data_IF_162455201420
#
_entry.id   IF_162455201420
#
_cell.length_a   1.000
_cell.length_b   1.000
_cell.length_c   1.000
_cell.angle_alpha   90.00
_cell.angle_beta   90.00
_cell.angle_gamma   90.00
#
_symmetry.space_group_name_H-M   'P 1'
#
loop_
_entity.id
_entity.type
_entity.pdbx_description
1 polymer ?
#
# COMPACT_ATOMS: atom_id res chain seq x y z
N UNK A 1 53.93 -31.75 -10.24
CA UNK A 1 53.77 -33.14 -11.00
C UNK A 1 53.51 -32.60 -13.05
N UNK A 2 54.56 -32.69 -13.70
CA UNK A 2 54.66 -31.93 -14.83
C UNK A 2 53.81 -33.45 -16.03
N UNK A 3 53.41 -32.28 -16.93
CA UNK A 3 52.62 -33.03 -17.74
C UNK A 3 53.53 -34.09 -18.96
N UNK A 4 53.25 -34.93 -19.36
CA UNK A 4 52.63 -35.02 -20.62
C UNK A 4 51.96 -36.77 -21.60
N UNK A 5 51.38 -36.05 -22.31
CA UNK A 5 50.77 -37.07 -23.30
C UNK A 5 51.75 -37.42 -24.63
N UNK A 6 51.93 -38.74 -24.84
CA UNK A 6 52.30 -39.14 -26.17
C UNK A 6 51.60 -40.24 -26.25
N UNK A 7 50.67 -40.91 -27.25
CA UNK A 7 50.32 -41.34 -28.60
C UNK A 7 51.19 -42.95 -29.29
N UNK A 8 49.92 -43.16 -29.43
CA UNK A 8 49.69 -44.58 -29.88
C UNK A 8 49.31 -44.27 -31.25
N UNK A 9 50.44 -44.60 -32.28
CA UNK A 9 49.53 -44.73 -33.80
C UNK A 9 50.31 -45.71 -34.66
N UNK A 10 49.12 -46.87 -34.66
CA UNK A 10 49.29 -48.20 -35.58
C UNK A 10 47.89 -47.88 -36.96
N UNK A 11 48.27 -47.88 -37.84
CA UNK A 11 49.04 -48.41 -39.04
C UNK A 11 48.41 -49.32 -40.19
N UNK A 12 48.97 -49.48 -41.23
CA UNK A 12 48.57 -50.28 -42.28
C UNK A 12 47.48 -49.99 -43.24
N UNK A 13 47.89 -49.90 -44.80
CA UNK A 13 48.09 -50.31 -45.67
C UNK A 13 47.58 -50.37 -47.00
N UNK A 14 48.34 -49.58 -47.64
CA UNK A 14 48.03 -49.90 -49.80
C UNK A 14 46.72 -50.47 -50.27
N UNK A 15 46.45 -49.16 -50.94
CA UNK A 15 46.78 -49.54 -52.40
C UNK A 15 45.31 -49.23 -53.24
N UNK A 16 45.28 -48.81 -54.01
CA UNK A 16 44.82 -48.48 -55.80
C UNK A 16 43.60 -47.46 -55.64
N UNK A 17 44.13 -46.47 -56.80
CA UNK A 17 43.24 -45.13 -57.46
C UNK A 17 42.29 -45.97 -58.32
N UNK A 18 41.54 -45.12 -58.46
CA UNK A 18 40.59 -45.43 -59.63
C UNK A 18 39.71 -43.47 -59.69
N UNK A 19 40.32 -43.19 -60.52
CA UNK A 19 39.90 -41.57 -61.16
C UNK A 19 38.41 -41.82 -61.89
N UNK A 20 37.35 -41.13 -61.03
CA UNK A 20 36.41 -41.58 -61.37
C UNK A 20 36.00 -39.87 -61.61
N UNK A 21 35.40 -39.51 -63.14
CA UNK A 21 35.64 -38.06 -63.64
C UNK A 21 34.15 -37.97 -64.00
N UNK A 22 33.89 -37.05 -62.67
CA UNK A 22 32.41 -36.56 -62.58
C UNK A 22 32.11 -34.89 -62.18
N UNK A 23 31.68 -35.08 -64.36
CA UNK A 23 31.59 -33.75 -64.76
C UNK A 23 29.77 -32.95 -63.83
N UNK A 24 30.27 -32.60 -62.58
CA UNK A 24 28.67 -32.02 -61.90
C UNK A 24 28.56 -30.12 -63.03
N UNK A 25 28.51 -30.31 -63.60
CA UNK A 25 27.47 -29.77 -63.61
C UNK A 25 27.28 -27.95 -62.78
N UNK A 26 28.12 -26.94 -62.90
CA UNK A 26 28.00 -25.64 -62.39
C UNK A 26 26.37 -25.17 -62.85
N UNK A 27 25.57 -25.53 -62.24
CA UNK A 27 24.18 -25.04 -61.63
C UNK A 27 24.17 -23.63 -62.01
N UNK A 28 24.50 -22.83 -62.72
CA UNK A 28 24.36 -20.88 -62.82
C UNK A 28 22.95 -20.65 -62.22
N UNK A 29 22.62 -20.65 -60.81
CA UNK A 29 22.14 -20.32 -60.12
C UNK A 29 21.88 -18.67 -60.30
N UNK A 30 21.37 -18.22 -62.10
CA UNK A 30 20.76 -17.58 -61.91
C UNK A 30 19.11 -17.08 -61.85
N UNK A 31 18.94 -16.32 -60.45
CA UNK A 31 17.94 -15.07 -60.80
C UNK A 31 16.93 -16.11 -60.59
N UNK A 32 16.07 -16.76 -59.59
CA UNK A 32 14.33 -17.19 -59.13
C UNK A 32 14.56 -16.84 -57.88
N UNK A 33 13.78 -16.10 -57.54
CA UNK A 33 12.80 -15.48 -56.24
C UNK A 33 13.69 -14.42 -55.14
N UNK A 34 13.92 -13.20 -56.27
CA UNK A 34 13.31 -11.96 -55.42
C UNK A 34 11.64 -11.73 -55.46
N UNK A 35 11.04 -13.00 -55.71
CA UNK A 35 9.82 -12.83 -55.35
C UNK A 35 9.37 -12.94 -53.39
N UNK A 36 9.90 -11.57 -53.75
CA UNK A 36 9.32 -10.42 -52.47
C UNK A 36 7.81 -10.16 -52.14
N UNK A 37 6.77 -11.18 -52.31
CA UNK A 37 5.46 -11.74 -52.30
C UNK A 37 5.13 -10.99 -50.85
N UNK A 38 4.78 -10.16 -50.72
CA UNK A 38 4.30 -10.09 -49.78
C UNK A 38 3.46 -10.21 -48.21
N UNK A 39 4.36 -11.25 -47.62
CA UNK A 39 4.30 -11.31 -46.04
C UNK A 39 3.07 -11.26 -45.84
N UNK A 40 2.26 -12.19 -45.87
CA UNK A 40 0.88 -12.22 -45.66
C UNK A 40 0.31 -11.44 -44.35
N UNK A 41 -0.43 -10.44 -44.98
CA UNK A 41 -0.53 -9.75 -44.17
C UNK A 41 -1.32 -9.85 -41.94
N UNK A 42 -1.13 -11.21 -41.98
CA UNK A 42 -1.21 -12.00 -40.68
C UNK A 42 0.27 -12.17 -40.03
N UNK A 43 1.02 -13.16 -41.19
CA UNK A 43 2.67 -13.02 -40.53
C UNK A 43 3.11 -11.65 -39.97
N UNK A 44 2.83 -11.03 -41.07
CA UNK A 44 3.22 -9.41 -40.50
C UNK A 44 2.46 -8.80 -38.82
N UNK A 45 1.23 -9.17 -38.81
CA UNK A 45 0.58 -8.65 -37.58
C UNK A 45 1.02 -9.52 -36.35
N UNK A 46 1.25 -11.16 -36.76
CA UNK A 46 2.07 -12.01 -35.39
C UNK A 46 3.20 -11.29 -35.35
N UNK A 47 4.34 -11.28 -36.21
CA UNK A 47 5.45 -10.82 -35.84
C UNK A 47 5.36 -9.12 -35.18
N UNK A 48 5.01 -8.27 -35.29
CA UNK A 48 4.19 -7.26 -34.42
C UNK A 48 4.09 -7.45 -33.02
N UNK A 49 3.16 -8.08 -33.30
CA UNK A 49 2.47 -9.08 -31.61
C UNK A 49 3.29 -9.56 -31.09
N UNK A 50 4.02 -10.90 -31.44
CA UNK A 50 5.33 -10.97 -30.96
C UNK A 50 6.34 -10.27 -30.29
N UNK A 51 6.85 -9.51 -30.93
CA UNK A 51 7.91 -8.04 -30.79
C UNK A 51 7.02 -7.49 -29.65
N UNK A 52 5.57 -7.21 -29.38
CA UNK A 52 5.08 -6.05 -28.17
C UNK A 52 5.47 -7.55 -27.16
N UNK A 53 4.99 -8.58 -27.16
CA UNK A 53 5.29 -9.34 -26.31
C UNK A 53 6.66 -9.59 -25.40
N UNK A 54 7.79 -9.88 -26.16
CA UNK A 54 8.43 -9.92 -26.08
C UNK A 54 8.96 -8.44 -25.02
N UNK A 55 8.97 -7.55 -25.79
CA UNK A 55 9.15 -6.46 -24.82
C UNK A 55 8.56 -6.21 -23.49
N UNK A 56 7.10 -6.42 -23.36
CA UNK A 56 6.66 -6.29 -22.33
C UNK A 56 7.22 -7.60 -21.30
N UNK A 57 7.80 -8.55 -21.78
CA UNK A 57 8.50 -9.84 -20.47
C UNK A 57 9.43 -8.98 -20.41
N UNK A 58 10.17 -8.15 -20.99
CA UNK A 58 11.96 -7.92 -20.88
C UNK A 58 11.63 -6.83 -19.11
N UNK A 59 10.31 -5.59 -20.19
CA UNK A 59 10.32 -4.91 -19.08
C UNK A 59 9.50 -5.31 -17.44
N UNK A 60 8.65 -6.46 -17.70
CA UNK A 60 8.58 -7.03 -16.40
C UNK A 60 9.70 -8.00 -15.89
N UNK A 61 10.45 -8.27 -16.51
CA UNK A 61 11.77 -8.98 -15.99
C UNK A 61 12.81 -7.71 -15.78
N UNK A 62 12.75 -6.64 -15.77
CA UNK A 62 13.63 -5.30 -15.09
C UNK A 62 12.76 -5.14 -14.08
N UNK A 63 11.16 -4.94 -13.98
CA UNK A 63 10.42 -4.03 -13.06
C UNK A 63 10.35 -5.45 -12.29
N UNK A 64 10.41 -7.21 -12.31
CA UNK A 64 10.95 -7.84 -10.88
C UNK A 64 11.98 -8.02 -10.17
N UNK A 65 13.25 -7.57 -11.14
CA UNK A 65 14.35 -7.13 -10.60
C UNK A 65 14.52 -6.24 -9.74
N UNK A 66 13.94 -4.88 -9.95
CA UNK A 66 13.82 -3.82 -9.53
C UNK A 66 13.34 -3.98 -7.45
N UNK A 67 11.83 -4.91 -8.37
CA UNK A 67 11.44 -4.83 -6.72
C UNK A 67 12.10 -5.73 -5.62
N UNK A 68 12.57 -6.57 -6.32
CA UNK A 68 13.49 -7.37 -5.91
C UNK A 68 14.84 -6.99 -5.05
N UNK A 69 15.34 -5.48 -5.80
CA UNK A 69 16.44 -4.77 -4.86
C UNK A 69 15.96 -4.10 -3.98
N UNK A 70 14.43 -3.57 -4.14
CA UNK A 70 14.25 -2.38 -3.24
C UNK A 70 13.39 -3.14 -1.94
N UNK A 71 12.73 -4.88 -2.10
CA UNK A 71 13.07 -5.56 -1.03
C UNK A 71 13.80 -5.77 -0.48
N UNK A 72 15.21 -6.41 -0.99
CA UNK A 72 16.53 -6.20 -0.37
C UNK A 72 16.87 -5.16 0.71
N UNK A 73 16.60 -4.19 0.03
CA UNK A 73 16.93 -2.44 0.83
C UNK A 73 15.76 -2.36 2.18
N UNK A 74 14.69 -2.48 2.03
CA UNK A 74 13.55 -2.65 3.16
C UNK A 74 13.77 -3.87 4.23
N UNK A 75 14.12 -4.80 3.80
CA UNK A 75 14.70 -5.85 4.56
C UNK A 75 15.71 -5.44 5.75
N UNK A 76 17.13 -5.00 5.12
CA UNK A 76 18.05 -4.75 5.62
C UNK A 76 17.69 -3.27 6.65
N UNK A 77 17.03 -2.14 6.05
CA UNK A 77 16.52 -1.32 6.94
C UNK A 77 15.57 -1.74 7.86
N UNK A 78 14.78 -2.42 7.82
CA UNK A 78 14.33 -3.18 9.17
C UNK A 78 15.03 -3.91 10.06
N UNK A 79 15.98 -4.82 9.64
CA UNK A 79 16.93 -5.22 10.18
C UNK A 79 18.03 -4.29 11.61
N UNK A 80 18.17 -3.30 10.80
CA UNK A 80 18.93 -1.58 11.08
C UNK A 80 18.33 -1.65 12.39
N UNK A 81 16.70 -0.74 11.72
CA UNK A 81 15.89 -0.19 12.77
C UNK A 81 15.63 -1.53 14.12
N UNK A 82 15.32 -2.82 13.82
CA UNK A 82 15.29 -3.62 14.71
C UNK A 82 16.50 -3.87 15.56
N UNK A 83 17.47 -3.97 14.77
CA UNK A 83 18.89 -3.49 16.00
C UNK A 83 19.03 -2.22 16.43
N UNK A 84 18.74 -1.15 16.25
CA UNK A 84 19.05 0.00 16.84
C UNK A 84 18.23 0.17 17.88
N UNK A 85 16.30 -0.34 18.05
CA UNK A 85 15.55 -0.42 18.48
C UNK A 85 16.19 -1.17 19.83
N UNK A 86 16.29 -2.80 19.75
CA UNK A 86 16.70 -3.55 20.60
C UNK A 86 17.86 -2.87 21.34
N UNK A 87 18.80 -2.25 20.94
CA UNK A 87 20.61 -1.18 21.77
C UNK A 87 19.57 -0.39 22.19
N UNK A 88 19.04 0.49 22.01
CA UNK A 88 17.98 1.47 23.00
C UNK A 88 17.09 1.36 24.24
N UNK A 89 16.65 0.05 23.70
CA UNK A 89 16.00 -0.76 24.75
C UNK A 89 16.75 -0.84 25.95
N UNK A 90 17.78 -1.62 25.86
CA UNK A 90 19.01 -1.88 26.78
C UNK A 90 19.41 -0.60 27.52
N UNK A 91 19.24 0.52 27.53
CA UNK A 91 20.11 1.38 28.08
C UNK A 91 18.75 2.42 28.57
N UNK A 92 17.73 1.98 28.26
CA UNK A 92 15.88 2.51 28.88
C UNK A 92 15.61 4.11 28.27
N UNK A 93 16.36 3.71 27.06
CA UNK A 93 15.95 5.17 26.08
C UNK A 93 14.55 5.55 25.86
N UNK A 94 13.57 6.33 26.24
CA UNK A 94 12.97 6.59 25.72
C UNK A 94 12.23 7.46 24.05
N UNK A 95 13.41 6.54 23.17
CA UNK A 95 12.96 7.52 22.17
C UNK A 95 11.74 6.99 20.99
N UNK A 96 11.14 5.81 21.81
CA UNK A 96 9.26 6.29 21.48
C UNK A 96 8.15 7.37 21.46
N UNK A 97 8.97 8.01 22.34
CA UNK A 97 8.27 9.44 22.33
C UNK A 97 8.76 10.88 22.47
N UNK A 98 9.77 10.56 21.62
CA UNK A 98 10.48 11.83 21.12
C UNK A 98 10.33 12.06 19.80
N UNK A 99 9.78 13.27 19.61
CA UNK A 99 9.44 14.12 18.21
C UNK A 99 10.96 13.95 17.42
N UNK A 100 10.71 12.97 16.05
CA UNK A 100 11.47 12.71 15.49
C UNK A 100 11.38 13.58 14.16
N UNK A 101 12.04 15.14 14.25
CA UNK A 101 12.30 16.22 13.37
C UNK A 101 13.18 15.15 12.43
N UNK A 102 12.29 14.96 11.08
CA UNK A 102 13.41 14.55 10.05
C UNK A 102 13.43 15.67 8.85
N UNK A 103 14.77 16.66 9.15
CA UNK A 103 14.58 17.65 8.31
C UNK A 103 14.82 16.62 6.66
N UNK A 104 13.66 17.85 5.82
CA UNK A 104 13.64 17.37 4.31
C UNK A 104 14.58 18.14 3.83
N UNK A 105 15.25 17.07 2.76
CA UNK A 105 16.45 18.19 2.06
C UNK A 105 15.74 18.96 0.90
N UNK A 106 15.63 20.46 0.98
CA UNK A 106 15.04 20.91 0.06
C UNK A 106 14.43 22.71 1.38
N UNK A 107 14.42 22.47 2.19
CA UNK A 107 13.97 23.61 3.12
C UNK A 107 15.24 24.56 3.48
N UNK A 108 15.28 25.52 2.69
CA UNK A 108 16.17 26.34 2.74
C UNK A 108 15.72 27.26 4.08
N UNK A 109 16.88 27.13 4.89
CA UNK A 109 16.91 27.89 6.13
C UNK A 109 15.53 28.37 7.14
N UNK A 110 15.19 27.89 7.94
CA UNK A 110 14.40 28.28 9.18
C UNK A 110 15.58 28.14 10.39
N UNK A 111 16.29 29.17 10.20
CA UNK A 111 17.43 29.45 11.34
C UNK A 111 16.44 28.89 12.65
N UNK A 112 16.86 28.60 13.81
CA UNK A 112 16.37 28.49 15.20
C UNK A 112 15.53 29.92 15.43
N UNK A 113 14.55 29.90 15.06
CA UNK A 113 13.60 30.98 16.27
C UNK A 113 13.57 29.71 17.39
N UNK A 114 13.91 30.05 18.08
CA UNK A 114 13.94 29.62 19.70
C UNK A 114 11.94 29.85 20.09
N UNK A 115 11.31 28.88 20.04
CA UNK A 115 10.15 28.92 20.07
C UNK A 115 9.79 29.65 21.72
N UNK A 116 10.28 30.32 22.25
CA UNK A 116 9.98 31.25 23.20
C UNK A 116 8.55 31.31 23.38
N UNK A 117 8.31 30.27 24.31
CA UNK A 117 7.06 29.57 25.12
C UNK A 117 5.64 30.69 24.66
N UNK A 118 5.78 30.16 23.53
CA UNK A 118 4.23 30.85 22.86
C UNK A 118 3.46 30.43 23.51
N UNK A 119 2.96 30.62 24.85
CA UNK A 119 2.46 29.46 25.56
C UNK A 119 1.38 28.62 25.09
N UNK A 120 2.06 27.73 25.89
CA UNK A 120 1.63 26.40 25.92
C UNK A 120 -0.50 26.76 26.00
N UNK A 121 -0.94 26.43 25.00
CA UNK A 121 -2.43 26.56 24.64
C UNK A 121 -2.95 26.01 25.86
N UNK A 122 -3.59 26.59 26.91
CA UNK A 122 -3.05 25.59 28.39
C UNK A 122 -4.19 24.35 27.61
N UNK A 123 -3.70 23.08 27.66
CA UNK A 123 -4.43 22.06 27.85
C UNK A 123 -6.11 22.69 28.31
N UNK A 124 -7.04 23.17 27.91
CA UNK A 124 -8.06 22.93 28.57
C UNK A 124 -8.47 21.79 29.27
N UNK A 125 -7.96 22.05 31.09
CA UNK A 125 -8.53 21.04 31.48
C UNK A 125 -9.35 19.93 31.25
N UNK A 126 -8.59 19.00 30.81
CA UNK A 126 -9.92 18.18 30.34
C UNK A 126 -10.79 17.75 31.14
N UNK A 127 -11.76 18.30 30.04
CA UNK A 127 -13.01 18.48 31.61
C UNK A 127 -13.32 17.30 31.96
N UNK A 128 -13.04 17.20 33.23
CA UNK A 128 -13.89 15.97 33.92
C UNK A 128 -15.08 15.31 33.03
N UNK A 129 -15.08 14.35 32.73
CA UNK A 129 -16.07 13.68 32.02
C UNK A 129 -17.19 13.41 32.89
N UNK A 130 -18.44 14.43 33.47
CA UNK A 130 -19.05 14.34 34.06
C UNK A 130 -19.83 13.17 33.80
N UNK A 131 -20.00 12.43 34.54
CA UNK A 131 -20.87 10.61 34.42
C UNK A 131 -21.86 11.33 33.65
N UNK A 132 -21.98 11.38 32.38
CA UNK A 132 -23.31 11.79 31.74
C UNK A 132 -24.36 10.87 32.26
N UNK A 133 -25.59 11.04 32.69
CA UNK A 133 -26.44 10.33 33.39
C UNK A 133 -26.58 9.42 32.44
N UNK A 134 -27.05 8.09 32.99
CA UNK A 134 -27.03 6.91 32.28
C UNK A 134 -28.55 6.67 31.22
N UNK A 135 -29.62 7.32 32.44
CA UNK A 135 -30.66 7.66 30.99
C UNK A 135 -30.38 8.73 30.06
N UNK A 136 -29.36 9.73 29.89
CA UNK A 136 -29.66 10.63 28.60
C UNK A 136 -29.06 10.03 27.71
N UNK A 137 -30.38 10.13 26.32
CA UNK A 137 -30.70 9.63 25.46
C UNK A 137 -28.66 9.60 24.93
N UNK A 138 -27.85 8.54 23.73
CA UNK A 138 -26.75 8.83 23.43
C UNK A 138 -26.92 9.29 21.87
N UNK A 139 -26.20 10.02 21.76
CA UNK A 139 -26.03 10.70 20.32
C UNK A 139 -26.05 9.99 19.30
N UNK A 140 -26.70 9.91 18.17
CA UNK A 140 -26.64 8.96 16.97
C UNK A 140 -25.03 9.34 15.94
N UNK A 141 -24.36 8.08 15.79
CA UNK A 141 -23.17 7.66 14.94
C UNK A 141 -23.12 8.30 13.90
N UNK A 142 -21.93 9.39 13.35
CA UNK A 142 -22.12 9.58 12.26
C UNK A 142 -21.96 8.75 11.11
N UNK A 143 -22.44 8.75 9.74
CA UNK A 143 -22.22 8.38 8.61
C UNK A 143 -21.11 7.19 8.70
N UNK A 144 -20.11 7.88 8.54
CA UNK A 144 -18.53 7.48 8.78
C UNK A 144 -18.58 6.16 9.65
N UNK A 145 -18.72 6.58 10.94
CA UNK A 145 -18.19 5.89 12.28
C UNK A 145 -19.27 4.38 11.98
N UNK A 146 -20.65 4.71 11.57
CA UNK A 146 -21.37 3.28 11.22
C UNK A 146 -21.29 2.77 10.07
N UNK A 147 -20.32 3.28 8.99
CA UNK A 147 -19.28 2.25 7.73
C UNK A 147 -18.54 2.44 8.15
N UNK A 148 -17.66 2.63 9.27
CA UNK A 148 -16.58 1.40 10.32
C UNK A 148 -17.04 0.50 11.02
N UNK A 149 -18.17 0.51 11.83
CA UNK A 149 -18.44 -0.60 12.43
C UNK A 149 -19.39 -1.62 11.58
N UNK A 150 -20.03 -1.41 10.94
CA UNK A 150 -20.18 -2.80 9.54
C UNK A 150 -19.16 -3.00 9.17
N UNK A 151 -18.05 -2.48 8.68
CA UNK A 151 -17.23 -3.00 7.64
C UNK A 151 -15.68 -3.61 8.04
N UNK A 152 -15.58 -3.00 9.39
CA UNK A 152 -14.16 -3.46 10.33
C UNK A 152 -14.48 -4.70 10.12
N UNK A 153 -15.52 -5.74 10.61
CA UNK A 153 -15.37 -6.46 10.92
C UNK A 153 -14.86 -7.72 9.80
N UNK A 154 -15.39 -7.12 8.31
CA UNK A 154 -15.04 -7.70 7.08
C UNK A 154 -13.72 -7.44 6.69
N UNK A 155 -13.56 -6.47 6.35
CA UNK A 155 -11.88 -5.94 6.17
C UNK A 155 -10.98 -6.34 7.06
N UNK A 156 -11.33 -7.12 8.81
CA UNK A 156 -10.37 -7.40 9.24
C UNK A 156 -10.25 -8.73 9.00
N UNK A 157 -11.43 -9.57 8.61
CA UNK A 157 -11.33 -11.11 8.47
C UNK A 157 -10.82 -11.30 6.86
N UNK A 158 -10.77 -10.24 6.09
CA UNK A 158 -10.33 -10.34 4.58
C UNK A 158 -8.87 -10.45 4.60
N UNK A 159 -8.30 -9.40 5.59
CA UNK A 159 -6.91 -9.24 5.78
C UNK A 159 -5.99 -10.17 6.27
N UNK A 160 -6.81 -10.71 7.30
CA UNK A 160 -6.10 -11.74 7.90
C UNK A 160 -6.64 -13.36 7.07
N UNK A 161 -7.17 -13.26 6.29
CA UNK A 161 -7.29 -14.21 5.05
C UNK A 161 -6.34 -14.15 4.25
N UNK A 162 -5.90 -13.34 3.53
CA UNK A 162 -4.95 -12.82 2.86
C UNK A 162 -3.62 -12.62 3.10
N UNK A 163 -3.78 -12.49 4.23
CA UNK A 163 -2.25 -11.66 4.78
C UNK A 163 -1.24 -12.64 6.20
N UNK A 164 -2.41 -13.37 6.35
CA UNK A 164 -2.13 -13.91 7.80
C UNK A 164 -1.51 -12.99 9.42
N UNK A 165 -1.76 -11.87 8.83
CA UNK A 165 -1.88 -10.47 9.69
C UNK A 165 -3.09 -10.43 10.37
N UNK A 166 -2.54 -9.93 11.54
CA UNK A 166 -4.03 -9.24 12.45
C UNK A 166 -3.83 -7.81 12.45
N UNK A 167 -4.23 -6.99 11.54
CA UNK A 167 -4.56 -5.53 11.87
C UNK A 167 -4.71 -4.71 13.12
N UNK A 168 -3.93 -3.22 13.71
CA UNK A 168 -4.33 -2.84 14.49
C UNK A 168 -5.86 -2.32 14.33
N UNK A 169 -6.83 -1.68 15.15
CA UNK A 169 -8.06 -0.72 14.94
C UNK A 169 -7.24 0.23 14.85
N UNK A 170 -5.91 1.24 14.65
CA UNK A 170 -5.93 1.83 13.88
C UNK A 170 -5.73 2.26 12.78
N UNK A 171 -4.89 0.87 11.69
CA UNK A 171 -4.47 0.31 10.33
C UNK A 171 -5.90 0.15 9.55
N UNK A 172 -6.77 -0.68 9.93
CA UNK A 172 -8.15 -1.00 9.93
C UNK A 172 -9.18 0.18 9.81
N UNK A 173 -8.88 1.61 10.53
CA UNK A 173 -9.63 2.52 10.33
C UNK A 173 -9.08 3.37 9.23
N UNK A 174 -8.09 3.42 8.42
CA UNK A 174 -6.98 4.12 7.74
C UNK A 174 -7.59 3.46 6.23
N UNK A 175 -7.61 2.40 6.34
CA UNK A 175 -8.16 1.48 5.32
C UNK A 175 -8.93 1.61 5.15
N UNK A 176 -10.31 1.83 6.18
CA UNK A 176 -12.03 2.38 5.90
C UNK A 176 -11.87 3.46 5.23
N UNK A 177 -11.39 4.62 5.62
CA UNK A 177 -10.71 5.84 5.49
C UNK A 177 -10.82 5.71 4.17
N UNK A 178 -9.76 5.60 3.09
CA UNK A 178 -10.05 5.22 1.69
C UNK A 178 -10.91 4.96 0.90
N UNK A 179 -11.09 3.47 1.61
CA UNK A 179 -12.54 3.05 0.94
C UNK A 179 -14.05 3.90 1.24
N UNK A 180 -14.03 5.09 2.46
CA UNK A 180 -14.88 5.81 2.61
C UNK A 180 -14.73 6.66 1.32
N UNK A 181 -13.57 7.13 0.93
CA UNK A 181 -13.35 8.15 0.34
C UNK A 181 -13.79 7.59 -1.31
N UNK A 182 -13.40 6.24 -1.74
CA UNK A 182 -13.66 6.03 -3.13
C UNK A 182 -15.33 5.93 -3.08
N UNK A 183 -15.75 5.01 -2.21
CA UNK A 183 -17.21 5.24 -2.28
C UNK A 183 -17.88 6.07 -3.51
N UNK A 184 -18.66 6.13 -3.77
CA UNK A 184 -19.53 6.51 -4.86
C UNK A 184 -20.94 7.41 -3.93
N UNK A 185 -21.58 8.58 -4.28
CA UNK A 185 -22.45 9.18 -3.53
C UNK A 185 -23.22 8.53 -3.29
N UNK A 186 -23.74 7.74 -4.11
CA UNK A 186 -25.16 6.41 -3.93
C UNK A 186 -24.76 5.74 -2.81
N UNK A 187 -23.96 5.29 -2.62
CA UNK A 187 -23.72 4.07 -1.08
C UNK A 187 -23.52 4.93 -0.22
N UNK A 188 -22.73 6.08 -0.38
CA UNK A 188 -22.91 6.97 0.77
C UNK A 188 -24.33 7.39 1.49
N UNK A 189 -24.53 7.92 0.42
CA UNK A 189 -26.34 8.51 0.79
C UNK A 189 -27.19 7.14 1.45
N UNK A 190 -27.15 5.83 1.67
CA UNK A 190 -27.40 5.17 2.59
C UNK A 190 -27.40 5.26 3.85
N UNK A 191 -25.69 5.60 4.45
CA UNK A 191 -25.62 6.17 5.83
C UNK A 191 -25.70 7.65 5.78
N UNK A 192 -25.85 8.28 5.11
CA UNK A 192 -26.26 9.52 5.49
C UNK A 192 -27.54 9.68 5.68
N UNK A 193 -29.20 8.79 4.76
CA UNK A 193 -30.17 8.52 5.20
C UNK A 193 -30.66 7.60 6.44
N UNK A 194 -29.97 7.35 6.99
CA UNK A 194 -29.70 5.99 8.00
C UNK A 194 -29.26 6.74 9.59
N UNK A 195 -28.54 7.49 8.84
CA UNK A 195 -27.71 9.06 10.43
C UNK A 195 -28.82 9.73 10.65
N UNK A 196 -29.77 10.41 9.55
CA UNK A 196 -31.03 11.39 9.62
C UNK A 196 -32.07 10.88 10.29
N UNK A 197 -32.33 9.49 9.61
CA UNK A 197 -33.28 8.86 10.77
C UNK A 197 -33.12 8.56 12.22
N UNK A 198 -32.03 8.03 12.32
CA UNK A 198 -31.20 7.89 13.81
C UNK A 198 -31.62 9.01 14.61
N UNK A 199 -30.76 10.14 14.15
CA UNK A 199 -30.91 11.56 14.45
C UNK A 199 -32.41 12.44 14.75
N UNK A 200 -33.45 11.75 13.78
CA UNK A 200 -34.61 12.46 14.00
C UNK A 200 -35.24 11.31 15.67
N UNK A 201 -34.88 10.23 15.41
CA UNK A 201 -35.11 9.20 16.56
C UNK A 201 -34.56 9.59 17.79
N UNK A 202 -32.93 10.13 17.85
CA UNK A 202 -32.73 10.86 18.76
C UNK A 202 -33.20 11.85 19.57
N UNK A 203 -33.49 12.86 18.56
CA UNK A 203 -34.31 14.14 18.87
C UNK A 203 -35.64 13.98 19.71
N UNK A 204 -36.47 12.93 19.60
CA UNK A 204 -37.99 12.56 20.20
C UNK A 204 -37.32 11.95 21.47
N UNK A 205 -36.62 10.85 21.63
CA UNK A 205 -35.73 10.80 23.27
C UNK A 205 -35.58 11.60 23.72
N UNK A 206 -35.02 12.38 22.96
CA UNK A 206 -33.78 13.61 24.31
C UNK A 206 -35.10 14.24 24.52
N UNK A 207 -36.06 14.81 23.48
CA UNK A 207 -37.38 15.39 24.27
C UNK A 207 -38.35 15.01 25.38
N UNK A 208 -38.49 13.78 25.16
CA UNK A 208 -39.03 12.49 26.62
C UNK A 208 -37.93 12.72 27.57
N UNK A 209 -36.70 12.76 27.20
CA UNK A 209 -36.33 12.60 28.53
C UNK A 209 -36.06 14.21 29.12
N UNK A 210 -36.09 15.32 28.43
CA UNK A 210 -36.30 16.35 28.92
C UNK A 210 -37.50 16.70 29.74
N UNK A 211 -38.56 16.13 28.80
CA UNK A 211 -39.73 16.74 30.00
C UNK A 211 -40.23 15.49 31.00
N UNK A 212 -39.21 14.57 30.90
CA UNK A 212 -39.31 13.17 32.22
C UNK A 212 -38.47 13.87 33.35
N UNK A 213 -37.45 14.72 32.94
CA UNK A 213 -36.39 14.96 33.73
C UNK A 213 -36.22 16.80 33.84
N UNK A 214 -36.60 16.91 35.00
CA UNK A 214 -36.36 18.77 35.17
C UNK A 214 -35.33 18.98 34.91
N UNK A 215 -34.57 19.16 33.35
CA UNK A 215 -33.58 19.87 32.79
C UNK A 215 -33.46 21.86 33.21
N UNK A 216 -33.11 21.60 34.28
CA UNK A 216 -32.55 23.16 34.13
C UNK A 216 -31.22 23.23 33.33
N UNK A 217 -31.38 23.81 32.21
CA UNK A 217 -29.96 25.00 31.77
C UNK A 217 -29.65 25.99 32.87
N UNK A 218 -28.68 25.98 33.36
CA UNK A 218 -27.81 27.06 34.13
C UNK A 218 -26.60 27.60 33.12
N UNK A 219 -27.34 28.62 32.59
CA UNK A 219 -26.38 29.68 31.67
C UNK A 219 -24.96 30.01 32.43
N UNK A 220 -23.82 29.66 32.04
CA UNK A 220 -22.93 29.48 32.47
C UNK A 220 -22.18 30.91 31.75
N UNK A 221 -21.70 32.20 32.59
CA UNK A 221 -21.14 33.19 32.57
C UNK A 221 -20.21 33.87 30.98
N UNK A 222 -20.00 32.65 30.26
CA UNK A 222 -18.87 32.75 29.50
C UNK A 222 -19.84 32.22 27.76
N UNK A 223 -21.13 32.08 28.04
CA UNK A 223 -22.46 32.45 26.81
C UNK A 223 -22.26 30.60 26.38
N UNK A 224 -21.84 29.48 27.54
CA UNK A 224 -22.09 28.27 26.77
C UNK A 224 -22.53 27.46 28.03
N UNK A 225 -24.00 26.90 27.37
CA UNK A 225 -24.96 25.89 27.89
C UNK A 225 -24.17 24.86 28.90
N UNK A 226 -23.91 24.46 30.16
CA UNK A 226 -23.84 23.60 30.81
C UNK A 226 -24.99 23.21 31.83
N UNK A 227 -25.49 21.79 31.41
CA UNK A 227 -26.63 21.02 32.30
C UNK A 227 -26.06 20.29 33.39
N UNK A 228 -26.96 20.74 34.42
CA UNK A 228 -26.16 19.76 36.37
C UNK A 228 -27.75 19.66 36.75
N UNK A 229 -28.03 18.68 37.10
CA UNK A 229 -29.45 18.25 38.19
C UNK A 229 -29.22 18.69 39.63
N UNK A 230 -30.20 19.94 40.54
CA UNK A 230 -29.71 19.90 41.62
C UNK A 230 -30.36 18.71 42.62
#
# INVERSE_FOLDING_TARGET
MKENLTNNNYGNSSAEESEDDFEDEESDYDDEEEEEEELDPYRKKYRLLSERMTAIKEDNDRLASKIGEVGRWIRRGIAEKSFLVRRLDSHNDNFRNVPLIIPFPGEKGQETLERKSRGRRRKKPLRKKIKADPNCPKRPQNPFFQFCQENRGKVSKEYLELHRVTLSKKELTKILGSKWNEMTATEKKVYYDLYERDKAHYGEKLQRYKDESNWKVKESPDGKQSAELI
#
